data_IF_991583029394
#
_entry.id   IF_991583029394
#
_cell.length_a   1.000
_cell.length_b   1.000
_cell.length_c   1.000
_cell.angle_alpha   90.00
_cell.angle_beta   90.00
_cell.angle_gamma   90.00
#
_symmetry.space_group_name_H-M   'P 1'
#
loop_
_entity.id
_entity.type
_entity.pdbx_description
1 polymer ?
#
# COMPACT_ATOMS: atom_id res chain seq x y z
N UNK A 1 -10.16 -17.97 14.04
CA UNK A 1 -9.11 -18.48 14.05
C UNK A 1 -8.33 -17.01 12.97
N UNK A 2 -7.32 -17.49 13.61
CA UNK A 2 -6.17 -16.51 13.98
C UNK A 2 -5.16 -16.75 11.80
N UNK A 3 -5.58 -16.39 11.32
CA UNK A 3 -5.36 -16.64 9.93
C UNK A 3 -3.90 -16.02 9.97
N UNK A 4 -2.65 -16.62 9.57
CA UNK A 4 -1.07 -16.15 9.70
C UNK A 4 -0.98 -15.48 8.65
N UNK A 5 0.27 -14.21 8.58
CA UNK A 5 1.17 -14.13 7.14
C UNK A 5 1.01 -15.42 6.36
N UNK A 6 1.65 -16.00 6.45
CA UNK A 6 2.30 -17.33 5.66
C UNK A 6 1.18 -17.75 4.97
N UNK A 7 0.05 -17.78 5.69
CA UNK A 7 -1.24 -18.64 5.13
C UNK A 7 -2.00 -17.53 4.09
N UNK A 8 -2.37 -16.69 4.26
CA UNK A 8 -2.65 -15.28 3.40
C UNK A 8 -1.83 -14.94 2.28
N UNK A 9 -0.55 -15.51 2.33
CA UNK A 9 0.65 -14.98 0.87
C UNK A 9 0.57 -16.24 0.16
N UNK A 10 -0.07 -17.41 1.11
CA UNK A 10 -0.26 -18.69 0.02
C UNK A 10 -1.26 -18.54 -0.77
N UNK A 11 -2.52 -18.39 -0.20
CA UNK A 11 -3.68 -18.17 -0.60
C UNK A 11 -3.75 -17.01 -2.11
N UNK A 12 -3.18 -16.27 -1.93
CA UNK A 12 -3.30 -14.84 -2.51
C UNK A 12 -2.03 -14.69 -3.43
N UNK A 13 -1.04 -15.61 -3.56
CA UNK A 13 0.60 -15.99 -4.53
C UNK A 13 -0.30 -15.90 -6.16
N UNK A 14 -1.34 -16.53 -6.36
CA UNK A 14 -1.96 -17.04 -7.88
C UNK A 14 -2.79 -15.86 -8.56
N UNK A 15 -2.60 -14.87 -8.08
CA UNK A 15 -3.30 -13.86 -8.85
C UNK A 15 -2.42 -12.93 -9.21
N UNK A 16 -2.53 -13.14 -10.99
CA UNK A 16 -1.22 -12.58 -11.54
C UNK A 16 -1.03 -10.53 -11.00
N UNK A 17 -0.07 -9.85 -11.08
CA UNK A 17 -0.21 -8.41 -10.43
C UNK A 17 0.18 -8.20 -11.44
N UNK A 18 -1.47 -7.19 -12.28
CA UNK A 18 -0.87 -6.26 -13.56
C UNK A 18 -0.51 -4.87 -13.51
N UNK A 19 0.43 -4.64 -14.56
CA UNK A 19 1.45 -3.68 -14.68
C UNK A 19 0.35 -2.50 -15.20
N UNK A 20 0.10 -1.86 -14.60
CA UNK A 20 -0.21 -0.45 -14.53
C UNK A 20 0.58 1.05 -14.54
N UNK A 21 0.74 1.82 -15.27
CA UNK A 21 1.73 3.22 -15.50
C UNK A 21 0.97 3.82 -15.64
N UNK A 22 1.39 5.27 -14.72
CA UNK A 22 0.49 6.52 -15.16
C UNK A 22 0.84 7.23 -13.91
N UNK A 23 1.54 8.10 -13.74
CA UNK A 23 1.91 9.77 -13.29
C UNK A 23 0.90 9.88 -11.64
N UNK A 24 2.00 10.15 -10.61
CA UNK A 24 1.44 10.28 -9.38
C UNK A 24 0.28 11.02 -8.82
N UNK A 25 -0.62 10.94 -8.77
CA UNK A 25 -2.11 11.28 -8.72
C UNK A 25 -1.94 11.88 -7.05
N UNK A 26 -1.84 13.43 -6.82
CA UNK A 26 -1.82 14.20 -5.52
C UNK A 26 -2.61 14.11 -4.44
N UNK A 27 -3.38 12.98 -4.52
CA UNK A 27 -4.99 13.15 -3.33
C UNK A 27 -4.95 11.55 -2.71
N UNK A 28 -3.75 11.50 -2.05
CA UNK A 28 -3.30 10.30 -1.31
C UNK A 28 -3.55 10.80 0.47
N UNK A 29 -4.33 10.83 1.31
CA UNK A 29 -4.97 11.07 2.42
C UNK A 29 -4.25 10.29 3.19
N UNK A 30 -3.76 9.30 3.23
CA UNK A 30 -3.31 8.67 4.03
C UNK A 30 -1.68 7.63 3.20
N UNK A 31 -0.42 7.35 3.94
CA UNK A 31 0.67 7.42 3.37
C UNK A 31 0.87 5.72 4.24
N UNK A 32 1.39 5.04 3.68
CA UNK A 32 1.71 3.36 4.16
C UNK A 32 3.17 2.90 3.96
N UNK A 33 4.05 3.34 4.76
CA UNK A 33 5.29 3.14 4.62
C UNK A 33 6.26 2.17 5.08
N UNK A 34 6.98 1.64 4.55
CA UNK A 34 8.03 -0.05 5.05
C UNK A 34 9.31 1.06 5.45
N UNK A 35 9.35 1.57 6.62
CA UNK A 35 10.84 2.15 7.13
C UNK A 35 11.69 1.71 6.75
N UNK A 36 11.94 0.69 6.66
CA UNK A 36 13.30 -0.21 6.11
C UNK A 36 13.67 0.02 4.88
N UNK A 37 13.27 0.54 4.21
CA UNK A 37 13.12 0.67 3.09
C UNK A 37 14.12 2.18 2.70
N UNK A 38 15.35 2.06 1.80
CA UNK A 38 16.01 3.10 1.98
C UNK A 38 15.18 4.30 1.34
N UNK A 39 14.29 3.94 0.30
CA UNK A 39 13.35 5.58 -0.25
C UNK A 39 12.88 5.87 0.29
N UNK A 40 11.84 5.58 1.81
CA UNK A 40 11.25 5.47 2.66
C UNK A 40 11.42 7.01 2.87
N UNK A 41 12.71 7.33 3.32
CA UNK A 41 12.93 8.20 4.04
C UNK A 41 12.42 9.68 3.16
N UNK A 42 13.05 9.77 1.91
CA UNK A 42 12.59 10.99 1.02
C UNK A 42 11.07 11.26 0.80
N UNK A 43 10.13 9.87 0.93
CA UNK A 43 8.94 9.84 0.35
C UNK A 43 7.99 10.57 2.08
N UNK A 44 8.31 9.93 2.34
CA UNK A 44 7.85 10.66 4.53
C UNK A 44 7.88 12.05 4.30
N UNK A 45 9.16 12.65 4.24
CA UNK A 45 9.25 14.10 4.06
C UNK A 45 8.39 14.82 2.83
N UNK A 46 8.05 14.47 1.72
CA UNK A 46 7.13 15.10 1.12
C UNK A 46 5.64 14.84 1.03
N UNK A 47 5.61 13.53 1.56
CA UNK A 47 4.11 13.47 2.32
C UNK A 47 3.69 14.08 3.58
N UNK A 48 4.65 14.63 4.83
CA UNK A 48 4.12 15.02 5.55
C UNK A 48 4.22 16.48 5.19
N UNK A 49 4.65 17.03 3.99
CA UNK A 49 4.66 18.40 3.70
C UNK A 49 3.53 18.75 3.21
N UNK A 50 2.24 17.67 2.16
CA UNK A 50 1.67 18.04 1.82
C UNK A 50 0.37 17.41 2.44
N UNK A 51 0.62 17.26 4.13
CA UNK A 51 -0.20 17.43 5.04
C UNK A 51 -0.77 16.11 5.36
N UNK A 52 -0.38 14.84 4.66
CA UNK A 52 -0.62 13.52 4.60
C UNK A 52 -0.42 12.58 5.83
N UNK A 53 -1.55 11.71 6.43
CA UNK A 53 -0.89 10.95 7.57
C UNK A 53 -0.10 9.88 7.01
N UNK A 54 0.99 9.78 8.01
CA UNK A 54 1.88 8.88 7.46
C UNK A 54 1.90 7.87 8.27
N UNK A 55 1.53 6.33 7.84
CA UNK A 55 1.58 5.08 8.80
C UNK A 55 2.80 4.28 8.49
N UNK A 56 3.49 3.89 9.60
CA UNK A 56 4.29 3.10 9.37
C UNK A 56 4.48 1.94 9.54
N UNK A 57 4.64 1.00 8.31
CA UNK A 57 4.53 -1.01 7.84
C UNK A 57 5.32 -1.50 8.77
N UNK A 58 4.95 -1.73 10.43
CA UNK A 58 5.79 -2.40 10.90
C UNK A 58 5.35 -3.60 12.01
N UNK A 59 5.97 -5.32 11.40
CA UNK A 59 5.52 -6.36 12.37
C UNK A 59 3.69 -6.39 11.31
N UNK A 60 3.05 -7.38 12.13
CA UNK A 60 1.57 -8.03 11.95
C UNK A 60 0.60 -6.92 11.78
N UNK A 61 1.53 -5.73 11.69
CA UNK A 61 0.17 -4.79 11.29
C UNK A 61 -0.55 -4.15 10.35
N UNK A 62 -0.79 -5.95 9.25
CA UNK A 62 -0.99 -5.41 7.93
C UNK A 62 -2.64 -5.82 8.54
N UNK A 63 -3.25 -6.37 9.47
CA UNK A 63 -4.27 -6.62 10.13
C UNK A 63 -5.01 -5.39 10.38
N UNK A 64 -4.73 -4.77 11.35
CA UNK A 64 -4.82 -3.45 12.03
C UNK A 64 -5.40 -2.57 11.11
N UNK A 65 -5.42 -2.33 9.58
CA UNK A 65 -4.99 -1.31 8.81
C UNK A 65 -6.52 -1.35 8.11
N UNK A 66 -7.06 -2.63 8.19
CA UNK A 66 -8.82 -2.87 7.18
C UNK A 66 -9.28 -1.56 7.79
N UNK A 67 -9.43 -1.28 9.02
CA UNK A 67 -10.60 -0.72 9.65
C UNK A 67 -10.13 0.67 9.81
N UNK A 68 -8.97 0.91 9.73
CA UNK A 68 -8.17 2.23 10.11
C UNK A 68 -8.46 3.16 8.48
N UNK A 69 -8.24 1.99 7.25
CA UNK A 69 -8.66 3.08 5.81
C UNK A 69 -9.97 2.61 5.06
N UNK A 70 -10.55 2.14 5.67
CA UNK A 70 -12.42 1.75 5.61
C UNK A 70 -12.63 3.37 4.97
N UNK A 71 -12.27 4.44 5.97
CA UNK A 71 -12.72 6.07 5.54
C UNK A 71 -11.93 6.08 4.50
N UNK A 72 -10.72 6.15 4.52
CA UNK A 72 -10.19 6.66 3.09
C UNK A 72 -10.62 6.68 1.80
N UNK A 73 -10.61 7.66 0.92
CA UNK A 73 -10.89 7.81 -0.28
C UNK A 73 -9.77 7.46 -1.35
N UNK A 74 -8.70 7.43 -0.86
CA UNK A 74 -7.43 7.56 -1.48
C UNK A 74 -6.06 7.19 -0.76
N UNK A 75 -5.16 5.75 -1.05
CA UNK A 75 -4.34 5.75 -0.47
C UNK A 75 -3.43 4.86 -1.10
N UNK A 76 -1.76 6.08 -0.47
CA UNK A 76 -0.72 5.50 -1.29
C UNK A 76 0.48 4.59 -0.16
N UNK A 77 1.44 4.24 -0.91
CA UNK A 77 2.82 3.79 -0.02
C UNK A 77 3.58 3.49 -0.72
N UNK A 78 4.85 3.26 -0.28
CA UNK A 78 5.97 2.60 -0.02
C UNK A 78 6.33 1.57 0.49
N UNK A 79 5.75 0.01 0.07
CA UNK A 79 6.49 -1.21 0.35
C UNK A 79 7.24 -1.75 -0.15
N UNK A 80 7.45 -3.81 0.28
CA UNK A 80 8.01 -4.79 -0.49
C UNK A 80 7.04 -4.53 -1.63
N UNK A 81 7.07 -5.12 -2.19
CA UNK A 81 6.41 -6.29 -3.41
C UNK A 81 5.33 -6.85 -2.61
N UNK A 82 5.51 -7.61 -1.93
CA UNK A 82 4.35 -8.49 -1.16
C UNK A 82 4.04 -8.11 -0.32
N UNK A 83 4.33 -7.00 0.14
CA UNK A 83 2.97 -5.78 1.12
C UNK A 83 1.79 -5.39 0.69
N UNK A 84 2.81 -4.74 -0.41
CA UNK A 84 1.92 -4.00 -1.80
C UNK A 84 0.86 -5.11 -2.36
N UNK A 85 1.13 -6.26 -2.44
CA UNK A 85 -0.09 -7.42 -2.84
C UNK A 85 -0.95 -7.11 -1.94
N UNK A 86 -0.82 -7.56 -0.72
CA UNK A 86 -1.22 -8.39 0.07
C UNK A 86 -2.49 -6.91 0.43
N UNK A 87 -1.62 -5.39 0.40
CA UNK A 87 -2.52 -4.19 0.66
C UNK A 87 -3.28 -3.71 -0.23
N UNK A 88 -3.07 -4.12 -1.73
CA UNK A 88 -3.86 -4.27 -2.78
C UNK A 88 -5.06 -5.06 -2.96
N UNK A 89 -5.12 -6.51 -2.17
CA UNK A 89 -6.24 -7.20 -2.00
C UNK A 89 -7.26 -6.57 -1.16
N UNK A 90 -6.78 -6.15 0.31
CA UNK A 90 -7.48 -5.37 1.29
C UNK A 90 -8.21 -4.34 0.78
N UNK A 91 -7.41 -3.65 0.15
CA UNK A 91 -8.48 -2.08 -0.77
C UNK A 91 -9.10 -2.76 -1.59
N UNK A 92 -9.49 -4.13 -2.05
CA UNK A 92 -10.30 -4.16 -3.00
C UNK A 92 -11.66 -4.52 -2.48
N UNK A 93 -11.19 -5.28 -1.27
CA UNK A 93 -12.46 -5.34 -0.10
C UNK A 93 -13.44 -4.51 0.57
N UNK A 94 -12.79 -3.37 0.29
CA UNK A 94 -13.36 -2.04 0.66
C UNK A 94 -13.38 -1.40 -0.20
N UNK A 95 -13.53 -1.56 -1.72
CA UNK A 95 -14.00 -1.02 -2.94
C UNK A 95 -12.61 0.24 -3.73
N UNK A 96 -11.90 -0.04 -2.91
CA UNK A 96 -10.69 0.65 -3.31
C UNK A 96 -9.54 -0.33 -4.87
N UNK A 97 -9.39 0.24 -5.78
CA UNK A 97 -8.50 -0.14 -6.99
C UNK A 97 -7.45 -0.17 -6.80
N UNK A 98 -6.58 -0.22 -7.15
CA UNK A 98 -5.06 0.09 -7.77
C UNK A 98 -4.92 1.14 -8.98
N UNK A 99 -4.34 2.15 -8.82
CA UNK A 99 -4.32 3.32 -9.34
C UNK A 99 -3.12 3.24 -10.16
N UNK A 100 -2.17 3.45 -9.53
CA UNK A 100 -0.76 3.08 -10.02
C UNK A 100 0.57 2.43 -9.07
N UNK A 101 1.26 2.22 -9.92
CA UNK A 101 2.52 1.15 -9.16
C UNK A 101 3.75 1.74 -9.98
N UNK A 102 4.80 1.59 -9.22
CA UNK A 102 6.45 1.81 -9.85
C UNK A 102 7.24 0.80 -8.87
N UNK A 103 7.92 0.13 -9.78
CA UNK A 103 8.48 -0.88 -9.09
C UNK A 103 10.19 -0.03 -8.83
N UNK A 104 11.14 -0.56 -7.65
CA UNK A 104 12.18 -0.38 -8.16
C UNK A 104 13.21 -1.68 -7.85
N UNK A 105 14.58 -1.43 -8.20
CA UNK A 105 15.29 -2.38 -8.09
C UNK A 105 15.57 -3.18 -7.15
N UNK A 106 15.26 -2.48 -5.94
CA UNK A 106 15.61 -3.47 -4.57
C UNK A 106 14.03 -3.82 -4.15
N UNK A 107 13.36 -4.45 -5.56
CA UNK A 107 12.24 -4.78 -4.72
C UNK A 107 10.93 -4.26 -4.12
N UNK A 108 11.22 -2.71 -3.95
CA UNK A 108 10.27 -1.87 -3.69
C UNK A 108 9.55 -1.40 -4.71
N UNK A 109 8.24 -1.44 -3.89
CA UNK A 109 7.01 -1.11 -4.74
C UNK A 109 6.07 0.60 -4.49
N UNK A 110 6.27 1.19 -5.07
CA UNK A 110 5.89 2.60 -4.71
C UNK A 110 3.87 2.51 -5.68
N UNK A 111 3.23 2.64 -4.46
CA UNK A 111 1.39 2.46 -5.08
C UNK A 111 0.99 2.69 -4.73
N UNK A 112 -0.77 3.16 -5.13
CA UNK A 112 -1.61 3.82 -4.92
C UNK A 112 -3.21 2.95 -5.26
N UNK A 113 -3.83 3.51 -4.42
CA UNK A 113 -5.13 2.36 -4.43
C UNK A 113 -6.50 3.75 -4.44
N UNK A 114 -7.71 3.54 -4.96
CA UNK A 114 -8.39 5.13 -4.88
C UNK A 114 -9.89 4.39 -4.96
N UNK A 115 -10.90 4.79 -4.19
CA UNK A 115 -12.26 4.71 -4.54
C UNK A 115 -12.49 4.73 -5.86
N UNK A 116 -13.39 3.57 -6.62
CA UNK A 116 -13.65 4.18 -7.80
C UNK A 116 -15.52 4.67 -7.50
N UNK A 117 -15.16 5.94 -7.59
CA UNK A 117 -17.32 6.55 -7.88
C UNK A 117 -17.70 6.05 -8.84
#
# INVERSE_FOLDING_TARGET
>A
MTTTRRAFLIATASLPWMPFGGAMGASAHAWIVDADLPQSRVIVRHARSAGARITALSGDAGWLWIERLSPEPAIAGITRFADAFVLSQLGAEIGLRAAHHRSFDNGAVLWSLKRCG
#
